data_IF_299199156111
#
_entry.id   IF_299199156111
#
_cell.length_a   1.000
_cell.length_b   1.000
_cell.length_c   1.000
_cell.angle_alpha   90.00
_cell.angle_beta   90.00
_cell.angle_gamma   90.00
#
_symmetry.space_group_name_H-M   'P 1'
#
loop_
_entity.id
_entity.type
_entity.pdbx_description
1 polymer ?
#
# COMPACT_ATOMS: atom_id res chain seq x y z
N UNK A 1 7.63 16.56 57.98
CA UNK A 1 7.27 16.48 57.02
C UNK A 1 7.30 17.35 55.84
N UNK A 2 7.51 18.73 56.46
CA UNK A 2 7.86 19.94 55.02
C UNK A 2 9.40 18.99 54.42
N UNK A 3 10.14 18.92 54.82
CA UNK A 3 11.52 18.91 54.22
C UNK A 3 11.97 17.22 52.88
N UNK A 4 10.48 16.15 53.41
CA UNK A 4 10.69 14.96 52.67
C UNK A 4 10.12 15.36 51.65
N UNK A 5 8.54 15.83 51.38
CA UNK A 5 8.06 16.94 50.25
C UNK A 5 8.80 17.11 49.16
N UNK A 6 10.16 18.57 49.78
CA UNK A 6 11.03 19.03 48.99
C UNK A 6 12.21 18.17 48.04
N UNK A 7 12.40 16.81 49.02
CA UNK A 7 13.21 15.70 47.97
C UNK A 7 12.32 15.15 47.04
N UNK A 8 11.51 14.95 47.53
CA UNK A 8 10.64 14.12 46.53
C UNK A 8 10.31 15.17 45.07
N UNK A 9 10.30 16.63 45.00
CA UNK A 9 10.06 17.46 43.94
C UNK A 9 10.80 17.42 43.36
N UNK A 10 12.30 17.47 43.91
CA UNK A 10 13.37 17.43 43.03
C UNK A 10 13.99 16.48 42.63
N UNK A 11 13.34 15.18 42.73
CA UNK A 11 13.35 14.26 42.01
C UNK A 11 12.61 13.97 40.70
N UNK A 12 11.76 14.05 40.46
CA UNK A 12 10.81 14.27 39.47
C UNK A 12 10.83 15.09 38.75
N UNK A 13 12.14 16.18 38.31
CA UNK A 13 12.41 17.24 37.72
C UNK A 13 13.83 16.61 36.49
N UNK A 14 13.98 15.40 36.91
CA UNK A 14 15.25 14.44 36.48
C UNK A 14 15.03 13.63 35.21
N UNK A 15 13.93 13.45 35.22
CA UNK A 15 13.00 12.19 33.64
C UNK A 15 12.76 12.90 32.79
N UNK A 16 13.44 14.22 32.43
CA UNK A 16 12.66 14.70 30.99
C UNK A 16 13.87 15.31 30.13
N UNK A 17 14.94 14.42 29.90
CA UNK A 17 15.46 14.72 28.61
C UNK A 17 16.31 13.00 27.98
N UNK A 18 15.23 12.99 27.75
CA UNK A 18 15.65 11.89 25.94
C UNK A 18 14.53 11.89 24.98
N UNK A 19 14.79 12.85 24.78
CA UNK A 19 13.93 13.05 22.61
C UNK A 19 14.98 12.47 22.03
N UNK A 20 15.30 11.66 21.89
CA UNK A 20 15.96 10.80 20.76
C UNK A 20 15.37 11.30 19.57
N UNK A 21 15.91 12.09 18.72
CA UNK A 21 15.48 12.33 17.37
C UNK A 21 15.69 11.30 16.59
N UNK A 22 15.01 9.99 16.27
CA UNK A 22 16.36 9.69 15.40
C UNK A 22 16.30 10.20 13.82
N UNK A 23 17.32 11.02 13.74
CA UNK A 23 17.47 11.11 12.17
C UNK A 23 16.97 10.06 11.10
N UNK A 24 15.75 10.23 10.38
CA UNK A 24 15.58 9.40 9.15
C UNK A 24 16.63 9.67 8.19
N UNK A 25 17.52 8.72 8.31
CA UNK A 25 18.52 8.64 7.09
C UNK A 25 18.06 8.52 5.46
N UNK A 26 18.66 9.02 4.57
CA UNK A 26 17.78 9.11 3.30
C UNK A 26 18.62 7.82 2.55
N UNK A 27 17.86 6.79 2.14
CA UNK A 27 18.25 5.25 1.98
C UNK A 27 19.33 5.46 1.04
N UNK A 28 19.62 6.17 0.21
CA UNK A 28 20.60 6.52 -1.02
C UNK A 28 22.40 6.33 0.02
N UNK A 29 22.37 6.45 1.17
CA UNK A 29 23.85 6.43 1.44
C UNK A 29 23.86 4.75 2.61
N UNK A 30 22.47 4.19 2.53
CA UNK A 30 22.55 3.10 3.64
C UNK A 30 22.62 1.40 2.36
N UNK A 31 22.40 2.22 1.12
CA UNK A 31 22.57 0.30 0.51
C UNK A 31 23.89 0.19 -0.22
N UNK A 32 24.55 1.61 0.04
CA UNK A 32 25.88 0.98 -0.65
C UNK A 32 26.99 1.47 0.52
N UNK A 33 26.37 1.22 1.67
CA UNK A 33 27.87 1.33 3.12
C UNK A 33 27.28 -0.02 3.61
N UNK A 34 27.86 -1.00 3.17
CA UNK A 34 28.93 -2.06 4.29
C UNK A 34 28.83 -3.50 3.44
N UNK A 35 29.42 -3.43 2.33
CA UNK A 35 29.82 -4.87 2.37
C UNK A 35 31.52 -4.60 1.83
N UNK A 36 32.53 -4.37 2.83
CA UNK A 36 33.94 -4.37 2.75
C UNK A 36 34.33 -5.75 3.27
N UNK A 37 34.55 -6.26 2.22
CA UNK A 37 35.64 -7.12 1.98
C UNK A 37 34.95 -8.56 0.77
N UNK A 38 35.09 -8.07 -0.25
CA UNK A 38 35.67 -9.34 -1.22
C UNK A 38 36.36 -8.32 -2.53
N UNK A 39 37.51 -7.91 -2.45
CA UNK A 39 37.87 -7.30 -4.20
C UNK A 39 37.17 -8.20 -5.14
N UNK A 40 36.00 -7.98 -5.83
CA UNK A 40 35.83 -8.04 -6.81
C UNK A 40 36.43 -7.63 -8.16
N UNK A 41 37.42 -8.90 -8.64
CA UNK A 41 37.92 -8.43 -10.03
C UNK A 41 37.07 -8.30 -11.11
N UNK A 42 36.81 -6.74 -11.63
CA UNK A 42 36.39 -6.30 -12.64
C UNK A 42 36.88 -6.54 -13.99
N UNK A 43 36.30 -8.10 -13.96
CA UNK A 43 36.46 -8.34 -14.94
C UNK A 43 35.18 -7.39 -16.13
N UNK A 44 35.73 -6.71 -17.12
CA UNK A 44 35.75 -5.77 -18.13
C UNK A 44 34.53 -6.73 -18.92
N UNK A 45 33.13 -6.63 -18.29
CA UNK A 45 32.13 -7.47 -18.70
C UNK A 45 31.79 -7.25 -20.20
N UNK A 46 31.39 -7.81 -21.46
CA UNK A 46 30.95 -6.62 -22.47
C UNK A 46 30.04 -6.21 -22.27
N UNK A 47 30.19 -5.05 -23.02
CA UNK A 47 29.30 -3.87 -23.26
C UNK A 47 27.59 -4.31 -23.59
N UNK A 48 27.49 -4.83 -22.56
CA UNK A 48 25.82 -5.07 -22.85
C UNK A 48 25.08 -4.11 -22.61
N UNK A 49 24.14 -4.07 -24.15
CA UNK A 49 23.65 -3.00 -24.57
C UNK A 49 22.13 -2.45 -22.91
N UNK A 50 22.63 -1.63 -22.59
CA UNK A 50 21.65 -1.62 -21.18
C UNK A 50 19.98 -1.49 -21.55
N UNK A 51 20.20 -0.46 -22.87
CA UNK A 51 18.60 -0.65 -22.81
C UNK A 51 17.74 -2.00 -23.49
N UNK A 52 18.96 -3.24 -24.16
CA UNK A 52 17.99 -4.32 -24.02
C UNK A 52 17.86 -4.69 -22.69
N UNK A 53 18.58 -4.56 -21.79
CA UNK A 53 17.92 -5.30 -20.54
C UNK A 53 17.34 -4.85 -19.74
N UNK A 54 16.84 -3.68 -19.87
CA UNK A 54 16.26 -2.95 -19.62
C UNK A 54 14.60 -2.96 -20.28
N UNK A 55 14.45 -3.26 -21.84
CA UNK A 55 13.50 -3.63 -22.70
C UNK A 55 13.03 -5.20 -21.67
N UNK A 56 14.52 -5.67 -22.11
CA UNK A 56 13.65 -7.46 -21.54
C UNK A 56 13.33 -7.67 -19.90
N UNK A 57 13.53 -6.61 -19.12
CA UNK A 57 13.41 -6.97 -17.91
C UNK A 57 11.54 -6.09 -17.50
N UNK A 58 11.59 -4.99 -18.52
CA UNK A 58 10.02 -4.68 -18.50
C UNK A 58 9.09 -5.58 -18.93
N UNK A 59 9.52 -6.57 -20.36
CA UNK A 59 8.73 -7.25 -20.63
C UNK A 59 8.70 -8.31 -20.41
N UNK A 60 9.80 -8.77 -19.14
CA UNK A 60 9.15 -9.89 -18.29
C UNK A 60 7.87 -9.25 -16.99
N UNK A 61 8.36 -8.45 -16.91
CA UNK A 61 7.46 -7.34 -15.89
C UNK A 61 6.14 -7.62 -16.37
N UNK A 62 5.52 -6.85 -17.35
CA UNK A 62 4.33 -6.90 -17.89
C UNK A 62 3.69 -8.59 -18.51
N UNK A 63 4.92 -9.31 -18.79
CA UNK A 63 4.14 -10.98 -19.21
C UNK A 63 3.71 -11.25 -17.71
N UNK A 64 4.48 -11.01 -16.80
CA UNK A 64 3.77 -11.39 -15.57
C UNK A 64 2.37 -10.79 -14.69
N UNK A 65 2.27 -10.08 -15.16
CA UNK A 65 0.88 -9.66 -15.38
C UNK A 65 -0.51 -10.47 -14.82
N UNK A 66 -1.15 -10.58 -14.00
CA UNK A 66 -2.30 -11.61 -13.88
C UNK A 66 -3.42 -11.08 -14.96
N UNK A 67 -3.52 -11.31 -15.85
CA UNK A 67 -4.96 -11.07 -17.13
C UNK A 67 -5.83 -12.09 -16.32
N UNK A 68 -7.43 -11.02 -15.70
CA UNK A 68 -8.65 -11.48 -15.64
C UNK A 68 -9.69 -10.62 -16.07
N UNK A 69 -10.68 -11.41 -16.35
CA UNK A 69 -11.60 -10.58 -16.40
C UNK A 69 -12.84 -10.52 -15.53
N UNK A 70 -12.80 -11.02 -14.15
CA UNK A 70 -13.46 -11.28 -13.21
C UNK A 70 -12.02 -12.10 -11.88
N UNK A 71 -12.41 -11.63 -10.55
CA UNK A 71 -12.00 -11.90 -9.45
C UNK A 71 -12.45 -12.31 -8.06
N UNK A 72 -12.46 -13.06 -7.49
CA UNK A 72 -13.67 -12.87 -6.24
C UNK A 72 -12.51 -13.13 -5.23
N UNK A 73 -12.67 -13.29 -4.01
CA UNK A 73 -11.74 -13.26 -2.98
C UNK A 73 -12.27 -12.90 -1.35
N UNK A 74 -12.26 -14.57 -0.64
CA UNK A 74 -12.13 -13.84 1.02
C UNK A 74 -10.76 -13.93 1.21
N UNK A 75 -10.52 -12.55 2.29
CA UNK A 75 -9.24 -12.01 2.61
C UNK A 75 -9.62 -11.90 4.21
N UNK A 76 -8.67 -12.84 5.12
CA UNK A 76 -8.58 -11.97 6.07
C UNK A 76 -7.48 -10.37 6.42
N UNK A 77 -8.07 -9.69 6.93
CA UNK A 77 -7.41 -8.39 6.98
C UNK A 77 -7.41 -7.62 8.12
N UNK A 78 -6.50 -7.67 8.65
CA UNK A 78 -5.53 -7.34 9.71
C UNK A 78 -5.07 -5.82 9.59
N UNK A 79 -5.64 -4.95 9.89
CA UNK A 79 -5.72 -3.42 10.06
C UNK A 79 -5.24 -2.94 11.11
N UNK A 80 -4.04 -2.03 11.36
CA UNK A 80 -2.93 -1.48 12.46
C UNK A 80 -3.02 0.43 11.82
N UNK A 81 -3.23 0.91 12.75
CA UNK A 81 -3.15 2.72 12.77
C UNK A 81 -2.21 2.69 14.17
N UNK A 82 -1.32 4.16 14.57
CA UNK A 82 -1.45 3.95 16.03
C UNK A 82 -2.47 3.90 17.28
N UNK A 83 -3.19 4.57 17.04
CA UNK A 83 -5.06 4.92 17.41
C UNK A 83 -5.84 3.36 18.06
N UNK A 84 -6.03 2.10 16.79
CA UNK A 84 -5.98 1.32 16.29
C UNK A 84 -5.90 -0.29 15.66
N UNK A 85 -6.40 -1.12 16.44
CA UNK A 85 -5.99 -2.59 15.57
C UNK A 85 -7.44 -2.75 15.58
N UNK A 86 -7.91 -3.72 13.93
CA UNK A 86 -8.66 -4.28 13.87
C UNK A 86 -8.15 -5.12 12.36
N UNK A 87 -9.08 -6.74 13.51
CA UNK A 87 -9.52 -7.69 12.34
C UNK A 87 -10.66 -7.99 11.61
N UNK A 88 -10.76 -8.21 10.55
CA UNK A 88 -11.77 -8.24 9.53
C UNK A 88 -11.67 -9.19 8.40
N UNK A 89 -12.79 -9.88 8.08
CA UNK A 89 -12.98 -10.72 6.79
C UNK A 89 -13.67 -9.40 5.48
N UNK A 90 -12.93 -9.57 4.72
CA UNK A 90 -13.41 -9.23 3.39
C UNK A 90 -13.64 -9.88 1.83
N UNK A 91 -15.02 -9.91 1.77
CA UNK A 91 -15.50 -10.66 0.58
C UNK A 91 -15.59 -9.61 -0.44
N UNK A 92 -14.57 -9.93 -1.61
CA UNK A 92 -14.22 -9.50 -2.58
C UNK A 92 -14.70 -9.77 -4.15
N UNK A 93 -15.40 -9.05 -4.56
CA UNK A 93 -15.76 -9.13 -6.53
C UNK A 93 -15.84 -8.30 -7.09
N UNK A 94 -14.47 -8.39 -7.73
CA UNK A 94 -14.14 -7.94 -9.07
C UNK A 94 -14.29 -7.77 -10.26
N UNK A 95 -15.32 -7.18 -11.44
CA UNK A 95 -14.95 -6.81 -12.60
C UNK A 95 -14.29 -5.73 -12.85
N UNK A 96 -12.97 -6.27 -13.78
CA UNK A 96 -12.19 -6.13 -14.37
C UNK A 96 -12.70 -4.53 -14.81
N UNK A 97 -12.20 -3.58 -15.12
CA UNK A 97 -12.12 -2.07 -15.51
C UNK A 97 -13.48 -1.29 -15.30
N UNK A 98 -14.03 -2.20 -14.51
CA UNK A 98 -16.26 -1.41 -14.23
C UNK A 98 -16.42 -1.80 -13.08
N UNK A 99 -15.99 -2.58 -11.92
CA UNK A 99 -17.07 -2.42 -10.67
C UNK A 99 -15.63 -3.32 -9.55
N UNK A 100 -15.85 -2.75 -8.29
CA UNK A 100 -15.14 -3.77 -6.85
C UNK A 100 -16.24 -3.50 -6.03
N UNK A 101 -16.80 -4.60 -5.73
CA UNK A 101 -17.63 -4.76 -4.20
C UNK A 101 -16.83 -5.55 -3.40
N UNK A 102 -17.09 -5.16 -2.11
CA UNK A 102 -16.47 -5.59 -1.05
C UNK A 102 -17.29 -5.74 0.42
N UNK A 103 -17.56 -6.87 0.64
CA UNK A 103 -18.38 -6.83 2.10
C UNK A 103 -17.45 -7.06 3.19
N UNK A 104 -17.12 -6.32 4.58
CA UNK A 104 -16.32 -6.09 5.69
C UNK A 104 -17.51 -7.00 6.84
N UNK A 105 -16.86 -7.98 7.14
CA UNK A 105 -17.37 -8.74 8.27
C UNK A 105 -16.08 -8.84 9.61
N UNK A 106 -16.78 -8.08 10.57
CA UNK A 106 -16.60 -8.22 12.19
C UNK A 106 -17.21 -9.44 13.02
N UNK A 107 -16.07 -9.85 13.31
CA UNK A 107 -16.64 -11.13 14.39
C UNK A 107 -17.14 -10.36 15.50
N UNK A 108 -18.08 -10.58 17.05
CA UNK A 108 -19.09 -11.05 16.47
C UNK A 108 -20.57 -10.36 15.29
N UNK A 109 -20.12 -9.78 15.21
CA UNK A 109 -21.14 -8.67 14.16
C UNK A 109 -21.69 -9.46 12.83
N UNK A 110 -20.79 -9.88 12.08
CA UNK A 110 -21.21 -10.61 10.83
C UNK A 110 -20.58 -9.34 9.91
N UNK A 111 -21.76 -9.03 8.97
CA UNK A 111 -21.56 -7.90 7.68
C UNK A 111 -21.76 -6.51 8.27
N UNK A 112 -20.41 -5.80 8.28
CA UNK A 112 -20.79 -4.37 9.21
C UNK A 112 -20.95 -3.30 7.66
N UNK A 113 -20.17 -3.58 6.69
CA UNK A 113 -20.21 -2.31 6.03
C UNK A 113 -19.96 -3.38 4.00
N UNK A 114 -20.54 -2.62 3.46
CA UNK A 114 -19.97 -3.20 2.35
C UNK A 114 -19.93 -1.73 1.22
N UNK A 115 -19.19 -1.87 0.23
CA UNK A 115 -18.02 -0.74 -0.16
C UNK A 115 -18.75 -1.30 -1.96
N UNK A 116 -18.75 -0.42 -2.65
CA UNK A 116 -18.57 -0.08 -4.26
C UNK A 116 -18.07 0.82 -4.24
N UNK A 117 -16.94 0.28 -5.10
CA UNK A 117 -16.19 1.21 -5.96
C UNK A 117 -15.77 1.37 -7.78
N UNK A 118 -16.09 2.21 -8.13
CA UNK A 118 -15.92 2.72 -9.71
C UNK A 118 -15.02 3.47 -9.97
N UNK A 119 -14.52 3.56 -11.48
CA UNK A 119 -14.06 4.42 -12.06
C UNK A 119 -13.61 6.14 -11.21
N UNK A 120 -15.34 6.38 -11.14
CA UNK A 120 -15.21 7.92 -10.24
C UNK A 120 -15.95 8.11 -9.04
N UNK A 121 -16.41 6.58 -8.59
CA UNK A 121 -17.13 6.74 -7.30
C UNK A 121 -16.51 5.76 -6.73
N UNK A 122 -16.58 6.19 -4.94
CA UNK A 122 -17.20 5.58 -3.66
C UNK A 122 -18.56 5.62 -3.36
N UNK A 123 -18.94 4.06 -2.76
CA UNK A 123 -20.55 4.21 -1.95
C UNK A 123 -20.23 3.10 -1.07
N UNK A 124 -20.29 4.03 0.18
CA UNK A 124 -20.28 2.87 1.44
C UNK A 124 -21.45 2.80 2.04
N UNK A 125 -21.78 1.61 2.68
CA UNK A 125 -23.05 1.17 3.17
C UNK A 125 -22.83 0.57 4.44
N UNK A 126 -23.19 1.29 5.23
CA UNK A 126 -23.00 1.05 6.78
C UNK A 126 -24.50 0.32 7.17
N UNK A 127 -23.85 -1.14 7.86
CA UNK A 127 -25.13 -2.35 7.74
C UNK A 127 -25.45 -2.45 9.24
N UNK A 128 -24.17 -1.67 10.08
CA UNK A 128 -24.51 -2.11 11.73
C UNK A 128 -24.39 -0.61 12.61
N UNK A 129 -25.06 -0.49 13.40
CA UNK A 129 -24.90 0.77 14.57
C UNK A 129 -25.83 1.74 13.67
N UNK A 130 -25.73 3.06 13.39
CA UNK A 130 -26.76 3.93 12.60
C UNK A 130 -26.23 3.86 11.33
N UNK A 131 -27.53 3.27 10.60
CA UNK A 131 -27.60 2.71 9.00
C UNK A 131 -27.41 3.87 7.94
N UNK A 132 -26.81 3.72 7.19
CA UNK A 132 -26.40 5.07 6.23
C UNK A 132 -25.29 4.67 5.27
N UNK A 133 -25.94 5.74 4.04
CA UNK A 133 -25.33 5.20 2.62
C UNK A 133 -24.73 6.75 2.54
N UNK A 134 -23.18 6.90 2.30
CA UNK A 134 -21.97 7.67 1.93
C UNK A 134 -21.65 7.79 0.34
N UNK A 135 -21.51 8.92 -0.48
CA UNK A 135 -21.38 8.88 -1.63
C UNK A 135 -20.49 9.63 -1.78
N UNK A 136 -19.09 9.40 -2.41
CA UNK A 136 -18.03 9.56 -2.66
C UNK A 136 -17.35 9.83 -3.77
N UNK A 137 -16.13 11.02 -4.01
CA UNK A 137 -15.68 10.64 -5.18
C UNK A 137 -14.40 9.90 -5.06
N UNK A 138 -13.95 8.80 -6.11
CA UNK A 138 -12.89 7.80 -5.90
C UNK A 138 -11.46 8.57 -5.57
N UNK A 139 -11.54 9.88 -5.37
CA UNK A 139 -10.45 10.74 -4.62
C UNK A 139 -10.65 10.12 -2.81
N UNK A 140 -11.52 10.57 -2.11
CA UNK A 140 -11.53 9.76 -1.15
C UNK A 140 -11.01 8.90 -0.37
N UNK A 141 -10.60 7.51 -1.66
CA UNK A 141 -9.81 6.60 -1.08
C UNK A 141 -8.44 7.24 -1.12
N UNK A 142 -7.97 8.41 -1.93
CA UNK A 142 -6.76 8.98 -1.90
C UNK A 142 -6.70 9.51 -0.52
N UNK A 143 -7.62 10.38 -0.02
CA UNK A 143 -7.93 11.28 1.04
C UNK A 143 -7.41 10.35 2.19
N UNK A 144 -8.10 9.02 2.36
CA UNK A 144 -8.66 8.17 3.16
C UNK A 144 -7.27 7.13 3.70
N UNK A 145 -6.18 7.29 2.31
CA UNK A 145 -5.35 6.26 2.37
C UNK A 145 -3.91 6.87 2.33
N UNK A 146 -4.41 7.96 1.96
CA UNK A 146 -2.84 9.00 1.69
C UNK A 146 -2.04 8.45 0.82
N UNK A 147 -2.63 7.57 -0.59
CA UNK A 147 -1.84 7.25 -1.44
C UNK A 147 -3.06 7.62 -2.83
N UNK A 148 -2.19 7.76 -3.67
CA UNK A 148 -3.29 8.56 -5.22
C UNK A 148 -3.17 7.14 -5.81
N UNK A 149 -4.50 6.20 -5.13
CA UNK A 149 -5.28 5.04 -5.68
C UNK A 149 -6.28 5.74 -6.99
N UNK A 150 -5.53 5.21 -8.17
CA UNK A 150 -7.02 5.02 -9.05
C UNK A 150 -7.54 3.96 -8.75
N UNK A 151 -8.74 3.50 -9.35
CA UNK A 151 -9.26 2.33 -9.79
C UNK A 151 -8.74 1.15 -10.23
N UNK A 152 -7.30 1.60 -11.34
CA UNK A 152 -6.68 0.22 -11.80
C UNK A 152 -5.26 -0.13 -11.04
N UNK A 153 -4.93 0.97 -10.37
CA UNK A 153 -4.12 0.67 -9.50
C UNK A 153 -4.47 0.07 -8.24
N UNK A 154 -6.04 0.42 -7.69
CA UNK A 154 -6.74 -0.72 -6.59
C UNK A 154 -6.60 -2.02 -7.27
N UNK A 155 -7.29 -2.72 -8.58
CA UNK A 155 -7.28 -3.39 -8.90
C UNK A 155 -5.70 -4.62 -9.19
N UNK A 156 -4.33 -3.99 -9.19
CA UNK A 156 -3.75 -4.63 -9.65
C UNK A 156 -2.68 -4.55 -7.76
N UNK A 157 -3.29 -3.93 -7.15
CA UNK A 157 -3.02 -4.13 -5.99
C UNK A 157 -3.85 -5.62 -5.74
N UNK A 158 -5.33 -5.50 -5.07
CA UNK A 158 -6.15 -6.62 -5.13
C UNK A 158 -5.96 -7.98 -5.80
N UNK A 159 -4.93 -8.13 -7.21
CA UNK A 159 -4.51 -9.45 -7.90
C UNK A 159 -3.01 -9.53 -7.75
N UNK A 160 -2.54 -8.42 -6.79
CA UNK A 160 -1.11 -8.38 -6.91
C UNK A 160 -0.42 -8.29 -7.91
N UNK A 161 -0.73 -7.67 -9.18
CA UNK A 161 -0.01 -6.92 -10.11
C UNK A 161 1.09 -6.19 -9.94
N UNK A 162 2.36 -5.74 -10.12
CA UNK A 162 3.23 -4.77 -9.80
C UNK A 162 2.26 -3.31 -10.42
N UNK A 163 2.49 -2.58 -9.84
CA UNK A 163 2.29 -1.14 -9.66
C UNK A 163 2.91 0.16 -10.07
N UNK A 164 2.63 1.31 -10.60
CA UNK A 164 3.42 2.07 -10.94
C UNK A 164 4.53 1.82 -12.23
N UNK A 165 3.96 0.85 -12.99
CA UNK A 165 4.83 0.59 -14.26
C UNK A 165 5.53 1.19 -15.17
N UNK A 166 4.86 2.49 -14.89
CA UNK A 166 4.04 3.93 -16.18
C UNK A 166 6.03 4.54 -16.17
N UNK A 167 6.40 4.08 -15.19
CA UNK A 167 7.94 4.80 -14.80
C UNK A 167 9.04 4.11 -15.45
N UNK A 168 10.22 5.18 -16.21
CA UNK A 168 11.83 4.78 -16.40
C UNK A 168 12.16 4.26 -15.49
N UNK A 169 12.63 3.07 -16.07
CA UNK A 169 13.95 2.40 -15.49
C UNK A 169 15.62 3.36 -15.44
N UNK A 170 15.63 3.56 -14.02
CA UNK A 170 16.87 4.78 -14.06
C UNK A 170 17.93 3.89 -13.64
N UNK A 171 17.85 2.65 -13.22
CA UNK A 171 18.82 1.23 -13.08
C UNK A 171 18.24 0.15 -12.21
N UNK A 172 19.09 -0.92 -12.50
CA UNK A 172 18.80 -2.18 -11.75
C UNK A 172 20.59 -2.78 -11.40
N UNK A 173 19.79 -3.13 -10.36
CA UNK A 173 20.71 -4.62 -9.98
C UNK A 173 20.52 -5.89 -9.59
N UNK A 174 21.23 -6.88 -10.09
CA UNK A 174 21.18 -8.37 -10.02
C UNK A 174 22.02 -8.75 -8.78
N UNK A 175 21.41 -9.99 -8.45
CA UNK A 175 22.58 -11.28 -7.28
C UNK A 175 21.38 -12.16 -7.85
N UNK A 176 22.10 -13.40 -7.23
CA UNK A 176 21.56 -14.66 -7.75
C UNK A 176 20.28 -14.85 -7.10
N UNK A 177 19.77 -14.22 -6.35
CA UNK A 177 18.71 -13.96 -5.62
C UNK A 177 17.41 -13.45 -6.43
N UNK A 178 17.79 -11.94 -6.30
CA UNK A 178 16.80 -11.02 -6.33
C UNK A 178 17.41 -10.31 -7.95
N UNK A 179 16.38 -9.06 -8.44
CA UNK A 179 16.51 -8.00 -9.16
C UNK A 179 16.29 -7.17 -8.45
N UNK A 180 16.85 -5.59 -8.29
CA UNK A 180 16.11 -4.88 -7.82
C UNK A 180 16.30 -3.79 -8.59
N UNK A 181 15.13 -3.16 -9.23
CA UNK A 181 14.69 -2.05 -10.42
C UNK A 181 14.20 -1.10 -9.59
N UNK A 182 15.48 0.37 -10.41
CA UNK A 182 14.89 1.40 -9.93
C UNK A 182 13.67 2.33 -11.00
N UNK A 183 12.82 3.03 -10.82
CA UNK A 183 11.76 3.45 -11.59
C UNK A 183 11.45 4.45 -10.89
N UNK A 184 11.09 5.58 -12.13
CA UNK A 184 11.06 7.01 -11.62
C UNK A 184 10.04 7.50 -12.43
N UNK A 185 8.85 7.63 -11.93
CA UNK A 185 7.36 8.11 -12.32
C UNK A 185 6.99 9.74 -11.85
N UNK A 186 5.83 10.22 -12.45
CA UNK A 186 5.25 11.48 -12.72
C UNK A 186 4.89 11.32 -10.69
N UNK A 187 4.55 10.65 -10.36
CA UNK A 187 4.05 10.74 -8.80
C UNK A 187 4.85 10.02 -7.47
N UNK A 188 5.61 8.77 -8.47
CA UNK A 188 6.69 8.09 -7.26
C UNK A 188 7.75 7.46 -7.71
N UNK A 189 9.01 7.65 -7.09
CA UNK A 189 9.93 6.68 -7.13
C UNK A 189 9.65 5.33 -6.60
N UNK A 190 10.07 4.23 -7.14
CA UNK A 190 9.79 3.22 -7.31
C UNK A 190 10.74 1.83 -7.03
N UNK A 191 11.15 1.35 -6.03
CA UNK A 191 12.05 0.28 -5.93
C UNK A 191 11.48 -1.58 -5.65
N UNK A 192 11.50 -1.62 -7.23
CA UNK A 192 10.61 -3.06 -7.19
C UNK A 192 12.11 -4.26 -6.69
N UNK A 193 11.62 -5.24 -5.56
CA UNK A 193 12.43 -6.03 -5.55
C UNK A 193 11.93 -7.20 -6.61
N UNK A 194 12.60 -8.11 -7.27
CA UNK A 194 11.85 -9.39 -8.27
C UNK A 194 12.22 -10.52 -7.78
N UNK A 195 11.82 -11.36 -8.16
CA UNK A 195 13.00 -12.63 -7.76
C UNK A 195 13.66 -12.77 -9.35
N UNK A 196 14.89 -13.03 -8.92
CA UNK A 196 15.56 -13.14 -10.28
C UNK A 196 15.55 -14.22 -11.44
N UNK A 197 14.84 -14.81 -10.68
CA UNK A 197 14.53 -16.60 -11.89
C UNK A 197 13.03 -16.39 -12.40
N UNK A 198 11.96 -16.10 -11.82
CA UNK A 198 10.82 -15.94 -12.54
C UNK A 198 10.52 -14.42 -12.26
N UNK A 199 11.14 -13.70 -12.09
CA UNK A 199 10.73 -12.40 -11.92
C UNK A 199 9.30 -11.58 -11.47
N UNK A 200 8.82 -12.62 -10.65
CA UNK A 200 7.68 -12.44 -9.49
C UNK A 200 8.26 -11.14 -8.75
N UNK A 201 7.22 -10.33 -8.56
CA UNK A 201 7.42 -9.21 -7.66
C UNK A 201 7.57 -9.49 -6.37
N UNK A 202 8.57 -9.41 -4.83
CA UNK A 202 8.88 -9.81 -3.89
C UNK A 202 8.04 -8.88 -2.80
N UNK A 203 8.43 -7.15 -3.45
CA UNK A 203 8.67 -6.13 -2.59
C UNK A 203 8.65 -4.41 -3.60
N UNK A 204 7.80 -3.80 -3.25
CA UNK A 204 7.53 -2.29 -3.94
C UNK A 204 8.10 -1.54 -3.08
N UNK A 205 8.80 -0.71 -2.80
CA UNK A 205 8.82 0.32 -2.11
C UNK A 205 8.69 1.67 -3.01
N UNK A 206 7.70 2.79 -2.62
CA UNK A 206 7.13 3.85 -3.11
C UNK A 206 7.72 5.21 -2.62
N UNK A 207 8.33 6.09 -2.73
CA UNK A 207 8.98 6.92 -2.31
C UNK A 207 8.07 8.10 -3.61
N UNK A 208 7.60 9.03 -2.44
CA UNK A 208 6.67 10.52 -3.24
C UNK A 208 7.89 11.04 -4.18
N UNK A 209 7.03 11.55 -5.40
CA UNK A 209 8.58 12.42 -5.66
C UNK A 209 8.50 13.66 -5.22
N UNK A 210 7.42 14.08 -4.63
CA UNK A 210 7.25 15.67 -3.96
C UNK A 210 7.42 15.52 -2.44
N UNK A 211 8.83 15.79 -2.18
CA UNK A 211 9.68 15.64 -1.16
C UNK A 211 9.31 16.25 0.24
N UNK A 212 8.14 17.49 -0.01
CA UNK A 212 7.50 17.81 0.90
C UNK A 212 6.55 17.02 1.48
N UNK A 213 5.89 15.92 1.05
CA UNK A 213 4.71 15.17 1.21
C UNK A 213 5.55 14.38 2.61
N UNK A 214 6.53 14.00 2.03
CA UNK A 214 7.58 13.10 2.97
C UNK A 214 7.01 11.24 2.73
N UNK A 215 6.33 11.31 2.11
CA UNK A 215 5.11 9.56 1.83
C UNK A 215 5.66 8.53 1.38
N UNK A 216 6.05 7.16 2.36
CA UNK A 216 6.46 6.25 1.87
C UNK A 216 5.11 5.15 1.88
N UNK A 217 5.01 4.06 0.87
CA UNK A 217 4.23 3.21 1.07
C UNK A 217 5.30 1.63 0.76
N UNK A 218 5.26 0.68 1.53
CA UNK A 218 6.10 -0.53 1.45
C UNK A 218 4.88 -1.48 1.16
N UNK A 219 5.25 -2.02 -0.26
CA UNK A 219 4.30 -3.46 -0.31
C UNK A 219 4.95 -4.72 -0.41
N UNK A 220 4.78 -6.09 0.68
CA UNK A 220 5.75 -6.96 0.27
C UNK A 220 4.64 -7.65 -0.18
N UNK A 221 4.77 -8.58 -1.17
CA UNK A 221 3.93 -9.71 -1.57
C UNK A 221 4.99 -11.51 -1.43
N UNK A 222 4.00 -12.43 -0.82
CA UNK A 222 4.80 -13.53 -0.53
C UNK A 222 3.54 -14.60 -0.46
N UNK A 223 4.01 -15.96 -0.30
CA UNK A 223 3.72 -16.81 -0.13
C UNK A 223 2.35 -17.51 -1.95
N UNK A 224 3.50 -17.29 -2.69
CA UNK A 224 2.94 -17.76 -4.24
C UNK A 224 2.99 -18.95 -4.35
N UNK A 225 1.55 -19.00 -4.61
CA UNK A 225 0.71 -20.26 -5.25
C UNK A 225 0.66 -19.96 -6.91
N UNK A 226 0.73 -21.48 -7.78
CA UNK A 226 0.25 -21.27 -8.82
C UNK A 226 -1.50 -21.04 -9.09
N UNK A 227 -1.75 -20.45 -9.90
CA UNK A 227 -3.35 -20.38 -10.12
C UNK A 227 -3.63 -20.12 -11.62
N UNK A 228 -3.82 -20.76 -12.56
CA UNK A 228 -4.45 -20.61 -13.84
C UNK A 228 -3.28 -20.36 -14.73
N UNK A 229 -1.86 -21.20 -14.00
CA UNK A 229 -1.01 -20.56 -15.09
C UNK A 229 -0.14 -19.43 -14.69
N UNK A 230 -0.72 -18.76 -13.98
CA UNK A 230 -0.08 -18.09 -13.04
C UNK A 230 0.64 -18.18 -11.80
N UNK A 231 1.48 -16.91 -11.39
CA UNK A 231 1.87 -16.90 -10.02
C UNK A 231 1.25 -15.95 -9.12
N UNK A 232 0.11 -16.59 -7.69
CA UNK A 232 -0.98 -15.43 -6.91
C UNK A 232 -0.22 -15.48 -5.78
N UNK A 233 0.47 -14.23 -4.96
CA UNK A 233 0.67 -13.72 -3.91
C UNK A 233 -0.77 -14.31 -2.85
N UNK A 234 -0.58 -15.09 -2.22
CA UNK A 234 -1.66 -15.07 -1.03
C UNK A 234 -1.27 -14.35 0.50
N UNK A 235 -0.72 -14.00 0.77
CA UNK A 235 -0.21 -13.11 1.70
C UNK A 235 0.35 -12.11 1.75
N UNK A 236 0.00 -10.64 1.92
CA UNK A 236 0.63 -8.92 1.25
C UNK A 236 0.47 -8.14 2.81
N UNK A 237 1.48 -7.49 2.47
CA UNK A 237 1.69 -6.35 3.55
C UNK A 237 1.53 -5.46 3.10
N UNK A 238 1.12 -3.81 3.37
CA UNK A 238 0.54 -2.59 3.26
C UNK A 238 1.41 -1.85 4.33
N UNK A 239 2.23 -1.20 3.99
CA UNK A 239 2.75 -0.44 4.77
C UNK A 239 2.98 1.42 4.26
N UNK A 240 2.20 2.09 4.72
CA UNK A 240 2.12 3.44 4.80
C UNK A 240 2.60 4.08 5.94
N UNK A 241 3.58 5.32 5.55
CA UNK A 241 3.79 6.46 6.58
C UNK A 241 3.76 8.16 5.90
N UNK A 242 3.35 8.43 6.52
CA UNK A 242 2.94 9.94 5.89
C UNK A 242 3.32 10.74 7.48
N UNK A 243 2.21 11.34 8.28
CA UNK A 243 1.80 11.92 9.32
C UNK A 243 1.64 11.01 10.15
N UNK A 244 0.91 9.90 9.90
CA UNK A 244 0.49 8.81 10.64
C UNK A 244 0.96 7.30 9.83
N UNK A 245 1.31 6.26 10.80
CA UNK A 245 1.57 4.86 10.36
C UNK A 245 -0.07 4.18 9.54
N UNK A 246 0.28 3.64 9.06
CA UNK A 246 -0.81 2.66 8.51
C UNK A 246 -0.22 1.26 8.10
N UNK A 247 -0.98 0.42 8.67
CA UNK A 247 -0.41 -1.37 8.19
C UNK A 247 -1.32 -1.73 8.02
N UNK A 248 -1.51 -2.50 6.95
CA UNK A 248 -2.42 -3.39 6.67
C UNK A 248 -1.95 -4.78 5.86
N UNK A 249 -2.31 -6.18 6.56
CA UNK A 249 -2.24 -7.54 6.20
C UNK A 249 -3.30 -7.83 5.06
N UNK A 250 -3.04 -8.66 4.41
CA UNK A 250 -4.34 -9.00 3.62
C UNK A 250 -3.79 -10.75 3.33
N UNK A 251 -4.78 -11.58 3.66
CA UNK A 251 -4.53 -13.40 3.99
C UNK A 251 -5.47 -13.93 2.61
N UNK A 252 -5.51 -14.14 1.86
CA UNK A 252 -6.14 -14.41 0.83
C UNK A 252 -6.43 -16.06 0.93
N UNK A 253 -7.70 -16.35 1.80
CA UNK A 253 -7.81 -17.42 2.51
C UNK A 253 -9.14 -18.60 0.84
N UNK A 254 -9.64 -17.93 -0.11
CA UNK A 254 -10.06 -18.32 -1.00
C UNK A 254 -10.32 -16.83 -2.05
N UNK A 255 -9.54 -17.62 -3.12
CA UNK A 255 -9.65 -16.90 -4.64
C UNK A 255 -9.70 -17.51 -5.26
N UNK A 256 -10.52 -16.51 -6.87
CA UNK A 256 -10.98 -17.55 -7.97
C UNK A 256 -11.08 -16.11 -9.06
N UNK A 257 -10.55 -16.43 -10.48
CA UNK A 257 -10.59 -15.83 -11.34
C UNK A 257 -11.03 -16.14 -12.73
N UNK A 258 -11.75 -15.55 -13.48
CA UNK A 258 -12.78 -15.58 -14.58
C UNK A 258 -14.38 -16.52 -14.42
N UNK A 259 -14.33 -16.61 -13.21
CA UNK A 259 -15.60 -17.13 -12.76
C UNK A 259 -17.04 -15.52 -12.38
N UNK A 260 -18.15 -16.04 -12.67
CA UNK A 260 -19.11 -15.48 -12.35
C UNK A 260 -18.70 -14.09 -10.33
N UNK A 261 -19.73 -13.21 -10.71
CA UNK A 261 -19.38 -12.31 -9.42
C UNK A 261 -20.13 -12.68 -8.56
N UNK A 262 -19.88 -13.74 -7.18
CA UNK A 262 -20.42 -14.29 -6.04
C UNK A 262 -20.88 -12.97 -5.51
N UNK A 263 -20.51 -11.61 -5.42
CA UNK A 263 -21.94 -10.39 -4.89
C UNK A 263 -22.13 -9.65 -5.74
N UNK A 264 -23.22 -9.07 -5.61
CA UNK A 264 -24.01 -7.81 -6.62
C UNK A 264 -24.29 -6.83 -5.78
N UNK A 265 -23.92 -5.78 -6.05
CA UNK A 265 -24.69 -4.87 -5.38
C UNK A 265 -25.80 -4.14 -5.49
N UNK A 266 -26.53 -3.84 -4.34
CA UNK A 266 -27.69 -3.73 -4.22
C UNK A 266 -27.51 -2.09 -3.48
N UNK A 267 -28.37 -1.12 -3.68
CA UNK A 267 -28.73 0.17 -2.51
C UNK A 267 -29.82 0.20 -2.05
N UNK A 268 -29.65 -0.32 -0.62
CA UNK A 268 -31.00 -0.32 0.02
C UNK A 268 -32.37 0.83 0.34
N UNK A 269 -33.04 0.40 0.04
CA UNK A 269 -34.33 2.16 -0.15
C UNK A 269 -34.56 2.47 1.06
N UNK A 270 -33.83 1.93 2.02
CA UNK A 270 -34.59 2.71 3.67
C UNK A 270 -33.49 3.27 4.46
N UNK A 271 -32.25 3.42 4.09
CA UNK A 271 -30.94 3.68 4.76
C UNK A 271 -31.11 5.57 4.35
N UNK A 272 -30.51 6.36 5.31
CA UNK A 272 -30.30 7.40 5.63
C UNK A 272 -28.74 7.86 4.84
N UNK A 273 -28.83 9.19 3.29
CA UNK A 273 -28.30 9.39 3.13
C UNK A 273 -27.27 10.09 4.07
N UNK A 274 -25.88 9.69 4.06
CA UNK A 274 -24.64 10.47 4.92
C UNK A 274 -24.17 11.80 4.05
N UNK A 275 -24.45 13.30 4.73
CA UNK A 275 -23.84 13.94 3.96
C UNK A 275 -21.84 13.60 3.97
N UNK A 276 -21.38 14.08 2.93
CA UNK A 276 -19.97 14.11 2.66
C UNK A 276 -19.30 15.00 4.06
N UNK A 277 -18.34 14.25 4.57
CA UNK A 277 -17.63 15.12 6.24
C UNK A 277 -16.92 16.38 4.44
N UNK A 278 -17.50 17.14 4.59
CA UNK A 278 -16.44 18.36 4.06
C UNK A 278 -15.30 19.01 5.15
N UNK A 279 -14.29 18.64 5.58
CA UNK A 279 -13.01 18.91 5.54
C UNK A 279 -13.04 20.56 5.36
N UNK A 280 -13.45 21.31 6.68
CA UNK A 280 -13.01 22.74 6.61
C UNK A 280 -11.73 22.60 6.28
N UNK A 281 -11.68 23.78 5.44
CA UNK A 281 -10.09 24.17 5.12
C UNK A 281 -9.17 24.64 5.93
N UNK A 282 -8.13 24.20 6.05
CA UNK A 282 -6.97 24.90 7.00
C UNK A 282 -6.75 26.23 6.75
N UNK A 283 -7.05 26.80 7.77
CA UNK A 283 -6.79 28.09 7.57
C UNK A 283 -5.19 28.54 6.97
N UNK A 284 -5.42 28.85 6.17
CA UNK A 284 -3.54 29.66 5.67
C UNK A 284 -3.72 30.56 6.64
N UNK A 285 -2.24 30.29 8.11
CA UNK A 285 -1.84 31.29 8.64
C UNK A 285 -1.22 32.03 7.66
N UNK A 286 -1.83 33.39 7.59
CA UNK A 286 -1.22 34.72 7.62
C UNK A 286 0.08 35.10 8.42
N UNK A 287 1.45 34.75 7.71
CA UNK A 287 2.46 35.28 8.32
C UNK A 287 2.39 36.93 8.09
N UNK A 288 2.02 36.75 9.51
CA UNK A 288 2.32 38.59 9.64
C UNK A 288 3.67 39.50 10.10
N UNK A 289 3.91 40.06 9.09
CA UNK A 289 5.09 40.48 8.96
C UNK A 289 5.16 41.77 10.04
N UNK A 290 5.99 41.42 11.11
CA UNK A 290 6.75 42.82 11.85
C UNK A 290 8.15 42.45 11.60
#
# INVERSE_FOLDING_TARGET
>A
MQKLVKIVLVFLVITSACKSVKKVQIIETQIFKKDTAQTVVISEAPKVDSAKIVKDIMTKLVKRKIDFTSFNAKINVDYETAENTQKMTAYVSLKKDSALFVKIAVSPYGVVENIYVNKDSVILIRTKGEKSIQYSAISYLQETTNIPFDFSTLQDILVGNPIFLDSNIVSYKSNSTQLLVYLVGNLFKNLVTLDNTDYKVMHSKLDDVDENRNRTCDITLSNYLPVNGNQFATYRTISVSEKSKLDISLDFKQYDFNNPLQYRFAIPTNYKPKKPVEKKPVAKKTASKK
#
